data_IF_239071859176
#
_entry.id   IF_239071859176
#
_cell.length_a   1.000
_cell.length_b   1.000
_cell.length_c   1.000
_cell.angle_alpha   90.00
_cell.angle_beta   90.00
_cell.angle_gamma   90.00
#
_symmetry.space_group_name_H-M   'P 1'
#
loop_
_entity.id
_entity.type
_entity.pdbx_description
1 polymer ?
#
# COMPACT_ATOMS: atom_id res chain seq x y z
N UNK A 1 -20.40 -39.55 -22.55
CA UNK A 1 -21.64 -39.94 -21.64
C UNK A 1 -21.05 -38.35 -20.94
N UNK A 2 -22.18 -37.14 -20.67
CA UNK A 2 -21.91 -36.18 -19.55
C UNK A 2 -22.09 -37.11 -18.41
N UNK A 3 -21.09 -36.23 -17.41
CA UNK A 3 -21.30 -36.59 -16.11
C UNK A 3 -21.74 -35.63 -15.74
N UNK A 4 -23.24 -35.47 -14.81
CA UNK A 4 -23.55 -34.62 -14.09
C UNK A 4 -22.80 -34.59 -12.96
N UNK A 5 -22.80 -33.60 -12.68
CA UNK A 5 -21.72 -32.90 -11.45
C UNK A 5 -22.76 -33.15 -10.23
N UNK A 6 -22.50 -34.20 -8.99
CA UNK A 6 -22.96 -34.11 -7.84
C UNK A 6 -23.06 -32.79 -7.11
N UNK A 7 -24.52 -33.07 -6.46
CA UNK A 7 -24.59 -31.58 -4.89
C UNK A 7 -23.37 -31.27 -4.63
N UNK A 8 -22.31 -32.15 -4.17
CA UNK A 8 -21.23 -31.98 -3.11
C UNK A 8 -20.20 -31.56 -3.81
N UNK A 9 -19.71 -31.85 -5.09
CA UNK A 9 -18.84 -31.95 -5.65
C UNK A 9 -18.00 -30.39 -5.83
N UNK A 10 -18.47 -29.34 -5.55
CA UNK A 10 -18.15 -28.11 -5.05
C UNK A 10 -17.50 -28.14 -3.58
N UNK A 11 -18.15 -28.54 -2.85
CA UNK A 11 -17.50 -28.61 -1.34
C UNK A 11 -16.73 -29.49 -1.22
N UNK A 12 -16.68 -30.91 -1.74
CA UNK A 12 -15.22 -31.63 -1.38
C UNK A 12 -14.03 -30.95 -2.11
N UNK A 13 -14.39 -30.47 -3.36
CA UNK A 13 -13.12 -30.04 -4.10
C UNK A 13 -12.21 -28.48 -3.09
N UNK A 14 -13.27 -28.08 -2.19
CA UNK A 14 -13.05 -27.11 -1.11
C UNK A 14 -12.69 -27.54 0.00
N UNK A 15 -12.61 -28.58 0.37
CA UNK A 15 -11.97 -29.73 1.74
C UNK A 15 -11.00 -29.85 0.52
N UNK A 16 -10.46 -30.76 -0.01
CA UNK A 16 -9.75 -30.88 -0.33
C UNK A 16 -8.20 -29.36 -0.53
N UNK A 17 -8.83 -28.40 -0.97
CA UNK A 17 -7.90 -27.62 -1.48
C UNK A 17 -7.66 -26.78 0.48
N UNK A 18 -8.49 -27.00 1.16
CA UNK A 18 -8.27 -26.75 3.19
C UNK A 18 -7.30 -27.86 3.15
N UNK A 19 -7.26 -29.59 3.24
CA UNK A 19 -6.34 -30.01 3.16
C UNK A 19 -4.96 -29.91 2.63
N UNK A 20 -5.08 -29.53 1.34
CA UNK A 20 -3.92 -29.56 0.91
C UNK A 20 -3.04 -27.95 1.22
N UNK A 21 -3.71 -26.96 2.19
CA UNK A 21 -2.95 -26.16 2.52
C UNK A 21 -2.90 -24.80 2.03
N UNK A 22 -4.17 -24.16 1.73
CA UNK A 22 -4.87 -23.00 1.15
C UNK A 22 -4.63 -21.88 1.55
N UNK A 23 -3.31 -20.86 0.97
CA UNK A 23 -2.70 -19.65 1.78
C UNK A 23 -3.82 -18.93 1.79
N UNK A 24 -4.95 -19.14 0.98
CA UNK A 24 -5.54 -18.00 1.23
C UNK A 24 -6.99 -17.51 1.84
N UNK A 25 -7.37 -19.18 2.19
CA UNK A 25 -8.16 -19.37 3.37
C UNK A 25 -7.19 -19.23 4.72
N UNK A 26 -5.97 -19.31 5.20
CA UNK A 26 -5.02 -18.58 6.04
C UNK A 26 -5.15 -17.08 6.48
N UNK A 27 -4.86 -16.57 4.77
CA UNK A 27 -4.52 -15.19 4.88
C UNK A 27 -6.26 -14.04 5.04
N UNK A 28 -7.69 -15.32 4.75
CA UNK A 28 -8.80 -14.86 5.38
C UNK A 28 -9.25 -14.87 6.89
N UNK A 29 -8.48 -15.97 7.29
CA UNK A 29 -9.11 -16.31 8.88
C UNK A 29 -7.81 -14.93 10.23
N UNK A 30 -7.08 -14.70 9.07
CA UNK A 30 -6.07 -13.99 10.06
C UNK A 30 -6.38 -12.23 9.78
N UNK A 31 -6.86 -11.85 8.36
CA UNK A 31 -7.07 -10.49 7.74
C UNK A 31 -8.49 -10.67 7.80
N UNK A 32 -9.44 -9.94 8.73
CA UNK A 32 -10.27 -9.42 8.39
C UNK A 32 -10.33 -8.02 7.51
N UNK A 33 -11.48 -8.55 6.17
CA UNK A 33 -10.88 -7.67 5.27
C UNK A 33 -12.32 -6.79 4.94
N UNK A 34 -13.10 -6.81 5.90
CA UNK A 34 -14.24 -5.84 6.30
C UNK A 34 -14.18 -4.79 7.26
N UNK A 35 -13.06 -4.46 8.10
CA UNK A 35 -12.19 -3.16 8.58
C UNK A 35 -11.99 -2.52 6.95
N UNK A 36 -11.54 -2.70 6.63
CA UNK A 36 -11.17 -1.44 4.93
C UNK A 36 -12.47 -1.67 4.25
N UNK A 37 -13.79 -1.87 4.33
CA UNK A 37 -14.79 -1.17 3.46
C UNK A 37 -15.45 0.27 4.33
N UNK A 38 -15.06 0.64 5.25
CA UNK A 38 -15.49 1.96 5.71
C UNK A 38 -14.27 2.98 5.03
N UNK A 39 -12.72 3.34 4.88
CA UNK A 39 -11.94 3.86 4.10
C UNK A 39 -12.28 3.86 2.62
N UNK A 40 -12.70 2.42 2.39
CA UNK A 40 -12.33 2.24 0.55
C UNK A 40 -14.02 2.60 0.32
N UNK A 41 -14.91 3.10 0.82
CA UNK A 41 -16.28 3.41 0.21
C UNK A 41 -15.75 5.27 0.17
N UNK A 42 -15.19 5.71 1.87
CA UNK A 42 -14.82 6.87 1.72
C UNK A 42 -14.32 7.24 0.40
N UNK A 43 -12.88 6.81 0.48
CA UNK A 43 -11.74 7.05 -0.58
C UNK A 43 -12.46 6.50 -2.20
N UNK A 44 -13.70 6.55 -2.40
CA UNK A 44 -14.25 5.74 -3.71
C UNK A 44 -15.71 6.79 -3.62
N UNK A 45 -15.80 7.69 -2.54
CA UNK A 45 -17.03 8.46 -2.86
C UNK A 45 -17.00 9.26 -3.75
N UNK A 46 -18.02 8.84 -4.71
CA UNK A 46 -18.61 9.67 -5.69
C UNK A 46 -19.25 11.02 -5.69
N UNK A 47 -19.11 11.93 -6.51
CA UNK A 47 -20.53 13.12 -6.74
C UNK A 47 -21.40 12.65 -7.11
N UNK A 48 -22.66 13.67 -6.84
CA UNK A 48 -24.03 13.03 -7.04
C UNK A 48 -24.33 12.26 -8.50
N UNK A 49 -24.77 11.11 -8.53
CA UNK A 49 -24.51 10.34 -9.82
C UNK A 49 -26.36 10.48 -10.73
N UNK A 50 -26.06 11.03 -12.29
CA UNK A 50 -27.14 10.48 -13.01
C UNK A 50 -28.15 9.31 -12.30
N UNK A 51 -29.33 9.07 -12.19
CA UNK A 51 -30.01 7.77 -12.48
C UNK A 51 -29.86 7.11 -13.67
N UNK A 52 -29.56 5.89 -13.51
CA UNK A 52 -29.11 4.66 -14.43
C UNK A 52 -27.66 4.07 -14.68
N UNK A 53 -27.37 3.07 -14.51
CA UNK A 53 -26.30 2.37 -14.88
C UNK A 53 -26.18 1.59 -12.95
N UNK A 54 -24.80 0.67 -14.04
CA UNK A 54 -24.84 -0.52 -12.97
C UNK A 54 -24.34 -0.41 -11.61
N UNK A 55 -24.73 -0.84 -10.51
CA UNK A 55 -24.30 -1.45 -9.44
C UNK A 55 -22.38 -1.51 -9.43
N UNK A 56 -21.67 -0.27 -8.35
CA UNK A 56 -20.44 -0.62 -8.60
C UNK A 56 -20.42 -2.49 -7.84
N UNK A 57 -19.19 -2.60 -8.34
CA UNK A 57 -18.85 -3.84 -7.52
C UNK A 57 -18.74 -3.69 -6.34
N UNK A 58 -18.50 -4.75 -5.07
CA UNK A 58 -18.20 -4.27 -3.75
C UNK A 58 -16.64 -3.91 -3.42
N UNK A 59 -16.45 -2.68 -3.21
CA UNK A 59 -15.20 -2.53 -2.51
C UNK A 59 -14.11 -3.19 -1.82
N UNK A 60 -14.77 -4.18 -0.69
CA UNK A 60 -13.54 -5.18 -0.30
C UNK A 60 -13.22 -6.33 -1.03
N UNK A 61 -14.66 -7.04 -2.06
CA UNK A 61 -14.13 -7.81 -3.18
C UNK A 61 -13.04 -7.18 -4.10
N UNK A 62 -13.32 -5.77 -4.46
CA UNK A 62 -12.08 -5.16 -5.54
C UNK A 62 -10.75 -5.44 -5.31
N UNK A 63 -11.02 -4.84 -3.32
CA UNK A 63 -9.63 -4.74 -2.30
C UNK A 63 -8.99 -6.08 -2.78
N UNK A 64 -9.47 -7.35 -2.20
CA UNK A 64 -9.40 -8.12 -2.47
C UNK A 64 -8.49 -8.92 -3.92
N UNK A 65 -8.84 -8.42 -4.87
CA UNK A 65 -8.52 -8.29 -6.10
C UNK A 65 -6.98 -7.97 -6.31
N UNK A 66 -6.97 -6.69 -5.83
CA UNK A 66 -5.58 -6.31 -6.13
C UNK A 66 -4.42 -7.11 -5.42
N UNK A 67 -4.98 -7.65 -4.20
CA UNK A 67 -4.39 -8.53 -2.65
C UNK A 67 -3.67 -9.86 -3.69
N UNK A 68 -5.05 -10.19 -4.55
CA UNK A 68 -4.44 -11.57 -5.31
C UNK A 68 -3.39 -10.79 -6.53
N UNK A 69 -3.72 -9.69 -7.12
CA UNK A 69 -2.65 -9.08 -7.73
C UNK A 69 -1.18 -9.32 -7.37
N UNK A 70 -0.62 -8.70 -6.24
CA UNK A 70 0.44 -8.09 -5.74
C UNK A 70 0.68 -9.81 -5.34
N UNK A 71 0.11 -10.65 -4.88
CA UNK A 71 0.76 -11.78 -4.14
C UNK A 71 0.92 -13.18 -5.55
N UNK A 72 0.41 -13.16 -6.32
CA UNK A 72 0.86 -13.67 -7.73
C UNK A 72 1.25 -12.76 -8.48
N UNK A 73 1.34 -11.94 -8.95
CA UNK A 73 2.06 -10.81 -9.60
C UNK A 73 1.23 -10.62 -10.99
N UNK A 74 0.38 -10.99 -11.03
CA UNK A 74 -1.13 -11.11 -12.14
C UNK A 74 -1.33 -9.32 -12.81
N UNK A 75 -1.27 -9.41 -14.01
CA UNK A 75 -1.66 -8.12 -14.73
C UNK A 75 -3.36 -8.10 -14.57
N UNK A 76 -3.79 -7.06 -14.72
CA UNK A 76 -5.32 -6.83 -14.82
C UNK A 76 -5.96 -7.86 -15.90
N UNK A 77 -5.89 -8.46 -17.12
CA UNK A 77 -6.24 -9.28 -17.88
C UNK A 77 -5.84 -11.06 -17.08
N UNK A 78 -4.68 -11.25 -16.57
CA UNK A 78 -4.45 -12.55 -15.87
C UNK A 78 -5.19 -12.41 -14.97
N UNK A 79 -5.33 -11.76 -14.30
CA UNK A 79 -6.16 -11.32 -13.24
C UNK A 79 -7.85 -12.41 -13.61
N UNK A 80 -8.34 -11.47 -14.28
CA UNK A 80 -9.76 -11.51 -14.42
C UNK A 80 -9.75 -13.06 -14.88
N UNK A 81 -9.02 -13.41 -15.84
CA UNK A 81 -8.68 -15.10 -16.30
C UNK A 81 -8.50 -15.99 -15.36
N UNK A 82 -7.48 -15.77 -14.02
CA UNK A 82 -7.06 -16.71 -12.99
C UNK A 82 -8.43 -16.62 -12.00
N UNK A 83 -9.36 -15.62 -11.71
CA UNK A 83 -10.20 -15.44 -11.23
C UNK A 83 -11.59 -16.45 -11.53
N UNK A 84 -11.60 -16.69 -12.84
CA UNK A 84 -12.47 -17.58 -13.58
C UNK A 84 -12.07 -18.83 -13.83
N UNK A 85 -10.88 -19.35 -13.67
CA UNK A 85 -10.43 -20.52 -13.47
C UNK A 85 -9.97 -21.43 -12.17
N UNK A 86 -9.73 -20.33 -11.15
CA UNK A 86 -9.33 -21.29 -9.90
C UNK A 86 -10.53 -20.62 -8.77
N UNK A 87 -10.88 -22.10 -8.35
CA UNK A 87 -11.68 -22.47 -7.19
C UNK A 87 -11.14 -21.44 -5.60
N UNK A 88 -9.45 -21.35 -5.92
CA UNK A 88 -9.52 -20.67 -4.38
C UNK A 88 -9.66 -19.13 -4.25
N UNK A 89 -9.59 -18.99 -5.60
CA UNK A 89 -9.43 -17.23 -5.93
C UNK A 89 -10.79 -17.07 -5.73
N UNK A 90 -11.72 -17.69 -6.60
CA UNK A 90 -13.56 -17.72 -5.71
C UNK A 90 -13.68 -17.84 -4.54
N UNK A 91 -13.40 -18.49 -3.75
CA UNK A 91 -13.34 -18.99 -2.06
C UNK A 91 -12.79 -17.65 -1.35
N UNK A 92 -11.81 -17.17 -1.70
CA UNK A 92 -11.16 -15.95 -1.38
C UNK A 92 -12.00 -15.10 -1.53
N UNK A 93 -12.41 -14.72 -2.61
CA UNK A 93 -12.85 -13.40 -3.28
C UNK A 93 -14.73 -13.18 -2.69
N UNK A 94 -15.35 -14.54 -2.66
CA UNK A 94 -16.45 -14.65 -2.10
C UNK A 94 -17.41 -15.07 -3.46
N UNK A 95 -17.14 -14.98 -4.49
CA UNK A 95 -17.70 -15.33 -5.82
C UNK A 95 -18.33 -16.53 -6.35
N UNK A 96 -19.25 -17.33 -6.36
CA UNK A 96 -19.76 -18.31 -6.27
C UNK A 96 -19.47 -18.12 -7.96
N UNK A 97 -19.48 -19.66 -8.35
CA UNK A 97 -19.32 -20.23 -10.21
C UNK A 97 -19.75 -19.21 -11.15
N UNK A 98 -20.89 -19.04 -10.80
CA UNK A 98 -21.94 -18.01 -11.42
C UNK A 98 -21.70 -16.15 -11.71
N UNK A 99 -21.21 -16.07 -10.48
CA UNK A 99 -20.35 -14.70 -10.02
C UNK A 99 -20.02 -14.14 -11.17
N UNK A 100 -20.38 -12.94 -11.02
CA UNK A 100 -19.80 -11.36 -12.05
C UNK A 100 -18.30 -10.87 -11.76
N UNK A 101 -17.78 -11.97 -11.72
CA UNK A 101 -15.95 -11.32 -12.06
C UNK A 101 -15.86 -10.40 -12.98
N UNK A 102 -15.26 -8.92 -12.12
CA UNK A 102 -14.66 -7.64 -12.52
C UNK A 102 -13.89 -7.92 -13.66
N UNK A 103 -14.09 -7.37 -14.89
CA UNK A 103 -13.19 -7.20 -16.34
C UNK A 103 -12.13 -6.77 -15.65
N UNK A 104 -10.90 -6.75 -16.42
CA UNK A 104 -9.75 -6.17 -16.45
C UNK A 104 -9.38 -4.48 -16.37
N UNK A 105 -10.68 -3.77 -17.02
CA UNK A 105 -10.85 -2.39 -17.24
C UNK A 105 -11.67 -1.65 -15.76
N UNK A 106 -12.49 -2.82 -15.13
CA UNK A 106 -12.70 -2.16 -13.96
C UNK A 106 -11.96 -2.44 -12.71
N UNK A 107 -11.02 -3.58 -12.31
CA UNK A 107 -9.93 -3.54 -12.00
C UNK A 107 -8.99 -2.48 -12.14
N UNK A 108 -8.41 -2.18 -13.46
CA UNK A 108 -7.32 -0.68 -13.44
C UNK A 108 -7.96 0.34 -13.14
N UNK A 109 -9.69 0.54 -13.53
CA UNK A 109 -10.41 1.77 -12.92
C UNK A 109 -10.41 1.74 -11.51
N UNK A 110 -10.16 0.70 -10.58
CA UNK A 110 -10.44 0.83 -9.11
C UNK A 110 -9.30 0.83 -8.70
N UNK A 111 -7.97 0.29 -9.38
CA UNK A 111 -6.78 1.01 -9.04
C UNK A 111 -5.97 2.38 -9.17
N UNK A 112 -6.75 3.10 -10.11
CA UNK A 112 -6.83 4.72 -10.39
C UNK A 112 -7.14 5.05 -9.48
N UNK A 113 -8.47 4.81 -8.95
CA UNK A 113 -9.13 5.73 -8.40
C UNK A 113 -8.97 5.46 -6.80
N UNK A 114 -8.22 4.69 -6.32
CA UNK A 114 -7.13 4.18 -5.39
C UNK A 114 -5.86 5.15 -5.25
N UNK A 115 -5.61 5.02 -6.56
CA UNK A 115 -4.02 5.86 -6.46
C UNK A 115 -4.13 7.35 -6.56
N UNK A 116 -5.38 7.75 -7.03
CA UNK A 116 -5.82 9.07 -6.82
C UNK A 116 -6.03 9.38 -5.47
N UNK A 117 -6.66 8.71 -4.85
CA UNK A 117 -6.43 8.90 -3.55
C UNK A 117 -5.69 9.51 -2.63
N UNK A 118 -4.21 9.80 -3.04
CA UNK A 118 -2.70 10.13 -2.48
C UNK A 118 -1.98 9.46 -1.96
N UNK A 119 -0.77 9.78 -1.71
CA UNK A 119 0.01 10.33 -1.85
C UNK A 119 1.79 10.03 -1.03
N UNK A 120 1.30 10.56 0.09
CA UNK A 120 2.01 9.86 1.79
C UNK A 120 1.46 10.77 2.08
N UNK A 121 1.01 10.00 3.19
CA UNK A 121 0.18 10.83 4.76
C UNK A 121 1.12 11.11 6.27
N UNK A 122 0.80 12.21 6.81
CA UNK A 122 1.93 12.80 7.70
C UNK A 122 0.75 12.62 8.52
N UNK A 123 -0.06 12.58 8.44
CA UNK A 123 -1.59 12.38 9.42
C UNK A 123 -1.81 11.08 9.80
N UNK A 124 -1.97 9.88 8.63
CA UNK A 124 -1.65 8.54 8.92
C UNK A 124 -0.72 7.79 9.01
N UNK A 125 0.63 7.77 8.49
CA UNK A 125 1.21 7.16 8.40
C UNK A 125 1.51 6.46 7.52
N UNK A 126 0.82 6.25 6.58
CA UNK A 126 0.82 5.21 5.64
C UNK A 126 1.68 5.52 4.49
N UNK A 127 2.44 4.34 4.18
CA UNK A 127 3.78 4.42 2.84
C UNK A 127 2.61 4.20 1.53
N UNK A 128 3.00 5.49 0.89
CA UNK A 128 2.25 5.45 -0.59
C UNK A 128 3.16 5.62 -1.89
N UNK A 129 4.55 6.47 -1.69
CA UNK A 129 5.52 5.94 -2.37
C UNK A 129 6.93 5.18 -2.31
N UNK A 130 7.46 4.87 -2.67
CA UNK A 130 8.82 3.77 -1.88
C UNK A 130 9.76 3.83 -3.18
N UNK A 131 10.83 3.45 -2.93
CA UNK A 131 12.10 3.43 -3.80
C UNK A 131 12.67 2.13 -2.89
N UNK A 132 13.76 1.31 -4.10
CA UNK A 132 14.80 0.71 -3.27
C UNK A 132 16.13 0.75 -4.23
N UNK A 133 17.23 1.46 -3.14
CA UNK A 133 18.43 1.47 -3.82
C UNK A 133 19.66 0.33 -3.30
N UNK A 134 20.36 0.69 -4.48
CA UNK A 134 21.72 -0.30 -3.92
C UNK A 134 22.38 0.18 -2.69
N UNK A 135 23.03 -0.45 -1.87
CA UNK A 135 23.60 0.21 -0.28
C UNK A 135 24.97 1.08 -0.53
N UNK A 136 25.66 0.92 -1.93
CA UNK A 136 26.53 1.99 -2.39
C UNK A 136 25.79 3.58 -2.98
N UNK A 137 24.36 3.48 -3.34
CA UNK A 137 24.19 4.86 -4.04
C UNK A 137 23.42 5.81 -2.79
N UNK A 138 23.73 6.96 -3.30
CA UNK A 138 23.71 8.40 -2.51
C UNK A 138 21.79 8.85 -2.58
N UNK A 139 21.14 7.85 -1.75
CA UNK A 139 19.74 8.09 -1.15
C UNK A 139 19.27 9.53 -1.58
N UNK A 140 19.97 10.55 -1.38
CA UNK A 140 19.52 12.48 -1.43
C UNK A 140 19.87 12.56 -3.22
N UNK A 141 20.20 11.60 -3.96
CA UNK A 141 19.68 11.90 -5.25
C UNK A 141 18.58 11.01 -5.84
N UNK A 142 17.69 10.27 -5.22
CA UNK A 142 16.22 9.94 -5.79
C UNK A 142 15.28 10.60 -5.00
N UNK A 143 15.08 11.48 -4.30
CA UNK A 143 14.26 12.56 -3.97
C UNK A 143 13.10 12.81 -4.67
N UNK A 144 13.55 13.02 -5.53
CA UNK A 144 12.68 13.52 -6.96
C UNK A 144 11.71 12.35 -7.45
N UNK A 145 12.53 10.87 -7.45
CA UNK A 145 11.52 9.86 -7.81
C UNK A 145 10.51 9.86 -6.68
N UNK A 146 10.34 10.36 -5.30
CA UNK A 146 9.84 9.81 -4.48
C UNK A 146 8.60 10.92 -4.43
N UNK A 147 8.34 12.55 -4.57
CA UNK A 147 7.63 13.36 -4.69
C UNK A 147 6.66 13.46 -5.36
N UNK A 148 5.40 13.24 -5.50
CA UNK A 148 4.56 13.50 -6.78
C UNK A 148 4.10 15.17 -6.67
N UNK A 149 4.05 15.78 -7.70
CA UNK A 149 3.35 17.35 -7.50
C UNK A 149 1.45 16.86 -7.21
N UNK A 150 1.07 16.15 -7.32
CA UNK A 150 -0.61 15.41 -7.17
C UNK A 150 -0.74 15.30 -5.60
N UNK A 151 0.18 15.50 -5.11
CA UNK A 151 0.13 15.52 -3.19
C UNK A 151 -0.35 16.82 -2.55
N UNK A 152 -1.28 16.86 -2.26
CA UNK A 152 -2.08 18.55 -1.70
C UNK A 152 -1.24 19.09 -0.35
N UNK A 153 -0.39 18.52 0.13
CA UNK A 153 0.80 19.08 1.17
C UNK A 153 1.87 19.70 0.43
N UNK A 154 2.58 20.83 0.05
CA UNK A 154 3.94 21.23 -0.80
C UNK A 154 4.51 20.79 0.27
N UNK A 155 4.89 20.58 1.82
CA UNK A 155 5.43 20.55 2.70
C UNK A 155 6.38 19.47 2.65
N UNK A 156 7.93 19.06 2.13
CA UNK A 156 8.62 18.06 2.01
C UNK A 156 9.90 18.04 3.18
N UNK A 157 9.14 16.91 4.03
CA UNK A 157 9.86 16.57 5.44
C UNK A 157 11.08 15.49 4.79
N UNK A 158 12.79 15.81 5.14
CA UNK A 158 13.70 14.96 4.99
C UNK A 158 14.41 14.97 5.98
N UNK A 159 15.32 13.63 6.58
CA UNK A 159 16.67 14.22 7.17
C UNK A 159 17.68 15.04 6.65
N UNK A 160 18.86 14.91 7.24
CA UNK A 160 20.15 15.87 6.36
C UNK A 160 20.73 15.19 5.58
N UNK A 161 20.39 13.77 5.07
CA UNK A 161 20.97 13.36 3.70
C UNK A 161 20.70 13.56 2.73
N UNK A 162 19.51 14.25 2.79
CA UNK A 162 18.79 14.29 1.59
C UNK A 162 19.00 16.07 1.21
N UNK A 163 19.85 17.05 1.89
CA UNK A 163 19.90 18.13 1.91
C UNK A 163 20.87 18.75 0.97
N UNK A 164 20.44 18.94 -0.02
CA UNK A 164 22.07 19.42 -1.45
C UNK A 164 21.56 20.40 -2.04
N UNK A 165 22.10 20.83 -2.30
CA UNK A 165 21.88 22.25 -3.41
C UNK A 165 21.11 21.45 -4.25
N UNK A 166 21.11 20.56 -5.69
CA UNK A 166 20.43 20.01 -5.98
C UNK A 166 18.69 19.88 -5.90
N UNK A 167 19.04 19.27 -4.57
CA UNK A 167 17.58 19.09 -4.05
C UNK A 167 16.81 20.33 -3.61
N UNK A 168 17.45 21.14 -2.73
CA UNK A 168 17.25 22.90 -2.59
C UNK A 168 16.33 23.37 -4.31
N UNK A 169 17.31 23.03 -5.02
CA UNK A 169 16.79 23.56 -6.14
C UNK A 169 15.87 22.83 -7.22
N UNK A 170 15.83 22.10 -6.67
CA UNK A 170 14.58 20.83 -7.41
C UNK A 170 13.33 21.22 -6.77
N UNK A 171 13.16 21.59 -5.28
CA UNK A 171 12.53 21.93 -4.49
C UNK A 171 11.68 23.50 -4.77
N UNK A 172 12.66 24.09 -4.81
CA UNK A 172 12.33 25.32 -5.02
C UNK A 172 11.20 25.30 -6.69
N UNK A 173 12.03 24.45 -7.71
CA UNK A 173 11.51 24.64 -9.04
C UNK A 173 9.99 23.97 -8.70
N UNK A 174 9.76 22.95 -8.03
CA UNK A 174 8.55 22.21 -7.91
C UNK A 174 7.82 23.13 -7.43
N UNK A 175 7.76 24.38 -6.59
CA UNK A 175 7.07 25.06 -5.69
C UNK A 175 6.98 24.23 -4.30
N UNK A 176 7.85 23.59 -3.81
CA UNK A 176 7.66 22.84 -2.48
C UNK A 176 8.75 23.13 -1.30
N UNK A 177 8.09 23.46 -0.32
CA UNK A 177 8.87 23.90 0.73
C UNK A 177 9.39 22.95 1.63
N UNK A 178 10.90 23.24 1.70
CA UNK A 178 12.07 22.34 2.40
C UNK A 178 11.39 22.22 4.04
N UNK A 179 11.06 21.21 4.33
CA UNK A 179 11.28 21.03 5.70
C UNK A 179 12.68 20.20 5.93
N UNK A 180 13.39 20.16 5.26
CA UNK A 180 15.37 18.87 5.37
C UNK A 180 15.89 19.52 6.63
N UNK A 181 15.94 18.53 7.51
CA UNK A 181 16.84 18.57 8.44
C UNK A 181 18.33 19.57 8.09
N UNK A 182 18.88 20.53 8.91
CA UNK A 182 19.73 21.13 8.76
C UNK A 182 20.95 20.70 9.60
N UNK A 183 22.07 19.91 9.12
CA UNK A 183 23.89 19.55 9.43
C UNK A 183 24.47 20.90 10.35
N UNK A 184 25.29 20.01 11.21
CA UNK A 184 25.70 20.95 11.92
C UNK A 184 27.41 21.04 11.12
N UNK A 185 27.82 22.46 10.96
CA UNK A 185 28.87 22.36 10.75
C UNK A 185 30.05 21.77 11.46
N UNK A 186 31.49 21.47 10.75
CA UNK A 186 32.57 20.76 11.70
C UNK A 186 32.84 21.95 12.66
N UNK A 187 33.44 21.11 13.76
CA UNK A 187 33.65 21.71 14.91
C UNK A 187 32.97 23.31 15.76
N UNK A 188 32.22 22.90 15.08
CA UNK A 188 30.75 24.10 15.69
C UNK A 188 29.81 24.01 16.14
N UNK A 189 29.26 24.27 17.23
CA UNK A 189 28.08 24.20 17.84
C UNK A 189 26.56 24.38 17.21
N UNK A 190 25.77 23.93 16.81
CA UNK A 190 24.35 24.08 15.99
C UNK A 190 23.83 25.34 16.94
N UNK A 191 23.38 26.48 16.00
CA UNK A 191 22.94 27.72 16.28
C UNK A 191 21.23 27.30 17.07
N UNK A 192 21.45 27.87 18.03
CA UNK A 192 20.05 27.52 19.05
C UNK A 192 18.90 27.75 17.82
N UNK A 193 18.73 28.77 17.10
CA UNK A 193 17.55 28.69 16.25
C UNK A 193 17.64 27.74 15.17
N UNK A 194 18.51 26.88 14.94
CA UNK A 194 18.52 25.73 13.47
C UNK A 194 18.52 24.23 14.82
N UNK A 195 18.68 24.36 15.95
CA UNK A 195 18.59 23.06 17.00
C UNK A 195 16.70 23.27 17.46
N UNK A 196 16.25 24.36 17.64
CA UNK A 196 14.54 24.63 17.57
C UNK A 196 14.00 24.25 16.55
N UNK A 197 14.20 24.49 15.22
CA UNK A 197 13.77 24.59 13.94
C UNK A 197 13.70 22.88 13.56
N UNK A 198 15.31 22.05 13.75
CA UNK A 198 15.25 20.82 13.60
C UNK A 198 14.29 19.74 14.37
N UNK A 199 14.14 20.64 15.75
CA UNK A 199 13.89 19.64 17.19
C UNK A 199 11.97 19.73 16.77
N UNK A 200 11.67 20.62 15.99
CA UNK A 200 10.02 20.87 15.69
C UNK A 200 9.89 20.03 14.08
N UNK A 201 10.77 19.54 13.47
CA UNK A 201 11.02 19.26 12.45
C UNK A 201 10.86 17.24 12.52
N UNK A 202 11.99 17.22 13.90
CA UNK A 202 12.10 15.74 14.50
C UNK A 202 10.59 15.28 14.79
N UNK A 203 9.58 15.95 15.32
CA UNK A 203 8.43 15.49 15.52
C UNK A 203 7.81 14.82 14.08
N UNK A 204 7.89 15.40 12.99
CA UNK A 204 7.28 14.76 11.68
C UNK A 204 8.51 13.45 11.55
N UNK A 205 9.62 13.38 11.57
CA UNK A 205 10.30 12.27 11.98
C UNK A 205 9.77 10.92 12.47
N UNK A 206 9.16 11.11 13.78
CA UNK A 206 9.30 10.04 14.54
C UNK A 206 8.01 9.04 14.26
N UNK A 207 7.11 9.63 13.50
CA UNK A 207 6.26 9.27 13.13
C UNK A 207 6.30 8.53 11.27
N UNK A 208 8.21 8.71 10.97
CA UNK A 208 8.28 7.88 10.09
C UNK A 208 8.90 6.73 10.90
N UNK A 209 9.81 7.10 11.50
CA UNK A 209 10.30 6.16 12.55
C UNK A 209 9.29 4.72 13.23
N UNK A 210 8.19 5.48 13.46
CA UNK A 210 7.21 4.22 13.55
C UNK A 210 7.04 3.64 12.30
N UNK A 211 7.08 3.69 11.23
CA UNK A 211 7.13 2.51 10.10
C UNK A 211 8.12 1.58 10.37
N UNK A 212 9.55 2.18 10.12
CA UNK A 212 10.83 1.58 9.84
C UNK A 212 10.91 0.41 11.20
N UNK A 213 10.47 1.25 12.55
CA UNK A 213 10.04 0.15 13.91
C UNK A 213 9.30 -0.76 13.85
N UNK A 214 7.71 -0.75 13.36
CA UNK A 214 7.48 -1.41 12.96
C UNK A 214 7.72 -3.56 11.78
N UNK A 215 8.18 -2.22 10.75
CA UNK A 215 8.91 -3.35 9.96
C UNK A 215 10.18 -4.26 10.75
N UNK A 216 10.96 -3.42 11.49
CA UNK A 216 12.19 -4.01 11.59
C UNK A 216 11.68 -4.82 12.40
N UNK A 217 11.01 -4.41 14.08
CA UNK A 217 11.19 -5.25 14.93
C UNK A 217 9.56 -6.30 15.00
N UNK A 218 8.49 -5.73 14.50
CA UNK A 218 7.55 -6.15 14.42
C UNK A 218 7.43 -7.27 13.46
N UNK A 219 7.63 -7.59 12.34
CA UNK A 219 7.40 -7.88 10.99
C UNK A 219 8.98 -8.86 10.89
N UNK A 220 9.88 -8.55 12.02
CA UNK A 220 11.58 -9.23 11.42
C UNK A 220 12.13 -8.83 10.35
N UNK A 221 11.74 -7.76 9.71
CA UNK A 221 12.27 -7.49 7.69
C UNK A 221 13.83 -7.48 7.97
N UNK A 222 14.44 -8.25 7.56
CA UNK A 222 15.61 -8.62 7.27
C UNK A 222 15.90 -8.96 5.98
N UNK A 223 16.69 -8.06 5.28
CA UNK A 223 16.84 -7.90 3.70
C UNK A 223 18.50 -8.64 3.41
N UNK A 224 18.55 -9.85 3.45
CA UNK A 224 20.16 -10.40 2.85
C UNK A 224 20.29 -10.87 2.08
N UNK A 225 18.84 -10.54 0.48
CA UNK A 225 18.76 -11.33 -0.44
C UNK A 225 19.90 -10.60 -2.23
N UNK A 226 20.73 -11.64 -2.22
CA UNK A 226 21.83 -10.81 -3.35
C UNK A 226 20.59 -10.49 -4.46
N UNK A 227 21.56 -9.53 -4.83
CA UNK A 227 20.33 -8.66 -5.82
C UNK A 227 19.14 -7.42 -5.85
N UNK A 228 18.98 -6.44 -6.30
CA UNK A 228 18.57 -5.03 -6.01
C UNK A 228 16.50 -5.48 -5.94
N UNK A 229 16.24 -6.62 -7.34
CA UNK A 229 14.80 -6.97 -7.67
C UNK A 229 14.20 -7.63 -6.53
N UNK A 230 15.27 -8.96 -5.82
CA UNK A 230 15.13 -9.56 -4.82
C UNK A 230 14.59 -8.58 -3.69
N UNK A 231 15.31 -8.11 -3.26
CA UNK A 231 15.17 -7.17 -2.32
C UNK A 231 13.91 -5.48 -2.44
N UNK A 232 14.23 -5.34 -3.37
CA UNK A 232 13.38 -4.32 -3.81
C UNK A 232 11.73 -4.82 -3.38
N UNK A 233 11.20 -6.68 -4.03
CA UNK A 233 9.91 -7.80 -3.77
C UNK A 233 9.87 -7.53 -2.16
N UNK A 234 11.19 -7.42 -1.67
CA UNK A 234 11.03 -7.96 -0.24
C UNK A 234 10.58 -6.77 0.50
N UNK A 235 11.09 -5.83 0.45
CA UNK A 235 10.86 -3.98 1.10
C UNK A 235 9.29 -4.11 0.44
N UNK A 236 9.02 -4.19 -0.89
CA UNK A 236 7.30 -3.92 -0.82
C UNK A 236 6.33 -4.74 -0.56
N UNK A 237 7.10 -6.20 -0.13
CA UNK A 237 5.52 -6.95 0.68
C UNK A 237 5.85 -6.72 1.99
N UNK A 238 6.86 -6.02 2.43
CA UNK A 238 6.63 -5.62 4.31
C UNK A 238 6.07 -4.19 4.04
N UNK A 239 6.49 -3.36 3.13
CA UNK A 239 5.83 -1.67 3.26
C UNK A 239 3.94 -2.21 3.06
N UNK A 240 3.63 -3.27 2.14
CA UNK A 240 1.88 -3.65 1.92
C UNK A 240 1.62 -3.94 3.22
N UNK A 241 2.28 -5.10 3.71
CA UNK A 241 1.62 -5.34 5.22
C UNK A 241 1.75 -4.57 5.98
N UNK A 242 2.78 -3.45 6.29
CA UNK A 242 2.66 -2.37 7.56
C UNK A 242 1.35 -1.57 6.99
N UNK A 243 1.40 -0.90 5.95
CA UNK A 243 -0.16 -0.02 5.49
C UNK A 243 -1.51 -0.92 5.85
N UNK A 244 -1.61 -2.38 5.59
CA UNK A 244 -2.67 -2.78 5.99
C UNK A 244 -3.00 -3.36 7.81
N UNK A 245 -2.06 -3.62 8.58
CA UNK A 245 -1.88 -3.49 9.89
C UNK A 245 -2.14 -2.19 10.36
N UNK A 246 -1.48 -1.02 9.42
CA UNK A 246 -1.44 0.29 10.13
C UNK A 246 -3.00 1.14 10.11
N UNK A 247 -3.68 0.88 8.62
CA UNK A 247 -5.30 0.70 8.13
C UNK A 247 -5.96 0.42 9.43
N UNK A 248 -6.19 -1.12 9.81
CA UNK A 248 -6.56 -1.88 10.64
C UNK A 248 -6.28 -0.68 12.27
N UNK A 249 -5.54 -0.56 12.57
CA UNK A 249 -5.09 0.49 13.49
C UNK A 249 -5.86 1.64 13.87
N UNK A 250 -5.90 2.29 12.79
CA UNK A 250 -6.51 3.55 12.47
C UNK A 250 -7.85 3.37 12.79
N UNK A 251 -8.21 2.79 11.87
CA UNK A 251 -9.91 2.32 12.14
C UNK A 251 -10.49 1.93 13.77
N UNK A 252 -9.39 1.29 14.31
CA UNK A 252 -10.06 0.80 15.70
C UNK A 252 -9.61 2.22 16.47
N UNK A 253 -9.33 3.15 16.21
CA UNK A 253 -9.02 4.11 17.27
C UNK A 253 -10.39 5.51 16.81
N UNK A 254 -11.07 5.25 15.48
CA UNK A 254 -12.50 6.18 15.50
C UNK A 254 -13.04 5.83 15.55
N UNK A 255 -13.53 4.25 16.22
CA UNK A 255 -14.60 3.61 16.44
C UNK A 255 -14.76 4.41 17.65
N UNK A 256 -16.27 4.81 18.16
CA UNK A 256 -17.04 4.67 19.70
C UNK A 256 -16.71 3.85 20.61
N UNK A 257 -16.02 3.75 21.45
CA UNK A 257 -16.83 3.01 22.67
C UNK A 257 -17.96 2.30 22.92
#
# INVERSE_FOLDING_TARGET
MAVQPGFFDLSDRYEALSVAGDPLERLSAVVDFELFRGPLVAALRRGPRNKGGRPPFDPVLMFKILVLQALYSLSDEATEFQIKDRLSFQRFLGVGLEGTVPDATTVWLFRKRLVKAKAIDRVHGLIRTWDASAANAHDGARLPELISKENTASGVWADTAYRSKKTEAFLARGMFTSNIHQKRLPKRPLPERIARANAKRSKARAAVEHVFAGQKHRMGLVVRTIGIARARIKIGRANLVYNFQRLAWLEARTAPA
#
